data_IF_136037491003
#
_entry.id   IF_136037491003
#
_cell.length_a   1.000
_cell.length_b   1.000
_cell.length_c   1.000
_cell.angle_alpha   90.00
_cell.angle_beta   90.00
_cell.angle_gamma   90.00
#
_symmetry.space_group_name_H-M   'P 1'
#
loop_
_entity.id
_entity.type
_entity.pdbx_description
1 polymer ?
#
# COMPACT_ATOMS: atom_id res chain seq x y z
N UNK A 1 50.15 4.81 34.69
CA UNK A 1 49.63 5.53 33.80
C UNK A 1 48.20 4.21 32.86
N UNK A 2 47.66 4.21 33.12
CA UNK A 2 45.93 5.05 32.30
C UNK A 2 46.46 3.95 30.89
N UNK A 3 45.63 3.32 30.31
CA UNK A 3 44.14 3.24 30.28
C UNK A 3 43.44 2.61 28.93
N UNK A 4 42.79 1.17 28.92
CA UNK A 4 41.80 0.75 28.53
C UNK A 4 41.21 1.66 27.09
N UNK A 5 40.79 0.44 26.14
CA UNK A 5 39.77 0.19 25.11
C UNK A 5 40.21 -0.43 24.63
N UNK A 6 39.23 -1.84 24.97
CA UNK A 6 37.84 -2.23 24.30
C UNK A 6 37.49 -1.86 22.84
N UNK A 7 37.51 -3.21 22.02
CA UNK A 7 36.38 -3.57 21.25
C UNK A 7 36.07 -5.01 21.10
N UNK A 8 34.76 -5.31 21.55
CA UNK A 8 34.54 -6.70 21.49
C UNK A 8 32.91 -6.61 20.50
N UNK A 9 33.28 -7.68 20.04
CA UNK A 9 32.54 -7.97 18.37
C UNK A 9 31.88 -8.57 19.30
N UNK A 10 29.90 -8.20 19.40
CA UNK A 10 29.13 -9.11 19.40
C UNK A 10 28.20 -9.50 17.77
N UNK A 11 29.40 -10.86 18.01
CA UNK A 11 28.39 -11.93 16.72
C UNK A 11 27.22 -12.37 16.88
N UNK A 12 26.26 -11.71 16.83
CA UNK A 12 24.44 -12.45 17.29
C UNK A 12 24.62 -12.93 16.33
N UNK A 13 25.43 -14.64 15.81
CA UNK A 13 24.75 -15.07 15.41
C UNK A 13 23.61 -16.41 16.02
N UNK A 14 22.62 -15.94 14.87
CA UNK A 14 21.63 -17.45 14.97
C UNK A 14 22.10 -18.67 16.00
N UNK A 15 22.06 -19.08 16.94
CA UNK A 15 22.36 -20.16 17.38
C UNK A 15 20.44 -20.59 17.80
N UNK A 16 20.18 -21.49 17.43
CA UNK A 16 19.04 -22.65 17.76
C UNK A 16 19.76 -23.30 18.24
N UNK A 17 19.85 -22.72 19.67
CA UNK A 17 20.62 -23.71 20.88
C UNK A 17 19.56 -24.62 21.12
N UNK A 18 19.90 -25.53 21.02
CA UNK A 18 19.37 -26.96 21.63
C UNK A 18 19.07 -26.90 23.36
N UNK A 19 17.69 -26.40 23.34
CA UNK A 19 16.92 -26.29 25.15
C UNK A 19 17.24 -27.49 25.54
N UNK A 20 18.31 -27.22 26.17
CA UNK A 20 18.62 -28.30 26.99
C UNK A 20 17.45 -29.33 27.99
N UNK A 21 17.81 -30.25 28.45
CA UNK A 21 16.60 -31.24 29.51
C UNK A 21 15.79 -30.23 30.43
N UNK A 22 16.19 -29.00 30.95
CA UNK A 22 15.30 -27.95 31.69
C UNK A 22 14.64 -27.16 31.31
N UNK A 23 14.34 -27.26 30.08
CA UNK A 23 13.20 -26.27 29.33
C UNK A 23 12.14 -27.51 29.14
N UNK A 24 12.58 -28.80 28.95
CA UNK A 24 11.83 -29.89 29.17
C UNK A 24 11.08 -30.24 30.31
N UNK A 25 11.45 -29.85 31.69
CA UNK A 25 10.85 -30.28 32.88
C UNK A 25 9.69 -28.48 32.93
N UNK A 26 10.51 -27.61 32.36
CA UNK A 26 9.17 -26.25 32.66
C UNK A 26 7.76 -26.63 31.58
N UNK A 27 7.66 -27.46 30.62
CA UNK A 27 6.75 -27.27 29.84
C UNK A 27 5.84 -28.28 30.23
N UNK A 28 5.57 -29.27 31.30
CA UNK A 28 5.69 -30.76 31.84
C UNK A 28 4.08 -30.51 32.21
N UNK A 29 3.24 -29.63 32.87
CA UNK A 29 1.98 -29.06 33.27
C UNK A 29 1.36 -27.82 33.45
N UNK A 30 0.83 -27.27 32.00
CA UNK A 30 -0.28 -26.24 32.71
C UNK A 30 -1.26 -26.78 33.05
N UNK A 31 -2.14 -25.94 33.72
CA UNK A 31 -3.73 -26.46 33.96
C UNK A 31 -4.40 -26.29 32.81
N UNK A 32 -4.99 -27.12 32.88
CA UNK A 32 -6.32 -26.81 31.32
C UNK A 32 -7.08 -25.68 31.24
N UNK A 33 -7.12 -24.83 32.44
CA UNK A 33 -8.24 -23.99 32.46
C UNK A 33 -7.48 -22.82 31.92
N UNK A 34 -7.69 -22.35 30.94
CA UNK A 34 -7.47 -20.52 30.84
C UNK A 34 -8.59 -19.79 31.29
N UNK A 35 -8.37 -18.16 31.26
CA UNK A 35 -9.61 -18.21 32.30
C UNK A 35 -9.98 -17.39 30.88
N UNK A 36 -11.52 -17.09 30.76
CA UNK A 36 -12.31 -16.61 29.80
C UNK A 36 -12.28 -17.89 28.96
N UNK A 37 -13.17 -18.53 28.35
CA UNK A 37 -13.77 -19.05 27.64
C UNK A 37 -14.14 -18.64 26.95
N UNK A 38 -13.98 -18.07 25.51
CA UNK A 38 -15.26 -17.50 25.09
C UNK A 38 -16.60 -18.47 24.80
N UNK A 39 -17.39 -17.74 24.28
CA UNK A 39 -18.65 -18.05 24.06
C UNK A 39 -18.85 -20.00 23.78
N UNK A 40 -18.81 -20.79 24.49
CA UNK A 40 -19.28 -22.34 24.68
C UNK A 40 -19.56 -22.23 23.39
N UNK A 41 -19.45 -23.04 22.32
CA UNK A 41 -19.84 -23.75 21.49
C UNK A 41 -20.90 -24.62 21.88
N UNK A 42 -21.90 -24.81 21.19
CA UNK A 42 -23.08 -25.20 21.39
C UNK A 42 -23.04 -26.91 22.40
N UNK A 43 -21.98 -27.12 21.82
CA UNK A 43 -21.63 -28.72 22.26
C UNK A 43 -20.85 -28.67 23.07
N UNK A 44 -20.49 -27.59 24.04
CA UNK A 44 -19.55 -27.50 25.40
C UNK A 44 -18.10 -28.49 24.73
N UNK A 45 -18.15 -28.48 23.91
CA UNK A 45 -16.12 -28.71 23.43
C UNK A 45 -15.57 -27.34 23.33
N UNK A 46 -14.13 -27.45 23.95
CA UNK A 46 -13.24 -26.42 23.86
C UNK A 46 -13.18 -26.45 22.20
N UNK A 47 -13.24 -24.79 22.09
CA UNK A 47 -12.63 -24.57 20.95
C UNK A 47 -11.32 -24.23 20.42
N UNK A 48 -10.16 -24.84 21.59
CA UNK A 48 -8.91 -25.10 21.10
C UNK A 48 -8.68 -26.59 20.91
N UNK A 49 -7.45 -26.25 20.07
CA UNK A 49 -6.60 -27.66 20.09
C UNK A 49 -5.43 -27.65 20.68
N UNK A 50 -4.96 -28.29 21.51
CA UNK A 50 -4.13 -29.05 22.33
C UNK A 50 -3.03 -29.32 21.95
N UNK A 51 -1.76 -29.26 21.07
CA UNK A 51 -0.69 -30.34 21.01
C UNK A 51 0.27 -30.27 21.00
N UNK A 52 1.62 -30.85 20.61
CA UNK A 52 2.95 -30.65 20.39
C UNK A 52 3.28 -30.58 18.99
N UNK A 53 4.47 -29.47 18.53
CA UNK A 53 4.75 -29.35 17.31
C UNK A 53 6.13 -30.67 17.20
N UNK A 54 6.75 -31.11 17.68
CA UNK A 54 7.29 -32.02 17.64
C UNK A 54 7.37 -32.33 18.89
N UNK A 55 7.96 -34.02 18.70
CA UNK A 55 8.11 -34.63 19.75
C UNK A 55 9.35 -34.14 21.02
N UNK A 56 8.50 -33.77 21.78
CA UNK A 56 9.49 -32.90 23.24
C UNK A 56 9.14 -31.19 23.42
N UNK A 57 8.65 -30.64 22.37
CA UNK A 57 8.22 -29.76 22.20
C UNK A 57 7.29 -29.49 23.94
N UNK A 58 7.28 -28.24 24.35
CA UNK A 58 6.06 -27.30 25.03
C UNK A 58 4.62 -27.80 24.64
N UNK A 59 3.77 -27.72 24.83
CA UNK A 59 2.06 -27.57 24.45
C UNK A 59 1.72 -26.57 24.03
N UNK A 60 1.53 -26.85 22.76
CA UNK A 60 0.86 -25.30 21.67
C UNK A 60 -0.35 -25.62 22.05
N UNK A 61 -1.38 -24.74 22.19
CA UNK A 61 -2.53 -24.05 22.28
C UNK A 61 -2.75 -23.54 21.07
N UNK A 62 -3.61 -23.89 20.11
CA UNK A 62 -4.10 -23.10 18.90
C UNK A 62 -5.78 -23.34 18.44
N UNK A 63 -6.53 -22.60 17.58
CA UNK A 63 -7.60 -22.87 17.39
C UNK A 63 -7.86 -23.78 16.77
N UNK A 64 -9.00 -24.61 17.01
CA UNK A 64 -9.25 -25.67 16.13
C UNK A 64 -9.93 -26.13 14.77
N UNK A 65 -10.84 -24.41 14.72
CA UNK A 65 -11.30 -23.96 13.39
C UNK A 65 -9.74 -23.47 12.93
N UNK A 66 -9.85 -23.87 11.67
CA UNK A 66 -8.41 -23.31 10.87
C UNK A 66 -9.07 -21.76 10.32
N UNK A 67 -10.02 -21.30 10.47
CA UNK A 67 -10.85 -20.29 9.93
C UNK A 67 -10.81 -19.63 10.71
N UNK A 68 -10.47 -19.68 12.24
CA UNK A 68 -10.39 -19.05 13.53
C UNK A 68 -9.43 -17.99 13.83
N UNK A 69 -9.07 -17.13 14.14
CA UNK A 69 -7.81 -16.43 15.18
C UNK A 69 -8.02 -16.71 16.55
N UNK A 70 -6.75 -17.14 16.75
CA UNK A 70 -6.82 -16.91 18.30
C UNK A 70 -6.67 -15.52 18.85
N UNK A 71 -7.51 -15.45 19.54
CA UNK A 71 -7.19 -13.84 20.15
C UNK A 71 -6.57 -14.02 21.73
N UNK A 72 -5.85 -13.37 22.15
CA UNK A 72 -4.53 -13.77 23.40
C UNK A 72 -5.28 -12.20 24.00
N UNK A 73 -5.55 -11.63 25.16
CA UNK A 73 -5.52 -10.57 25.72
C UNK A 73 -5.84 -9.10 24.45
N UNK A 74 -7.07 -9.75 24.31
CA UNK A 74 -6.96 -8.55 22.67
C UNK A 74 -6.48 -8.65 21.71
N UNK A 75 -5.70 -9.41 21.54
CA UNK A 75 -4.31 -8.79 20.49
C UNK A 75 -4.49 -10.44 19.79
N UNK A 76 -4.48 -10.40 18.44
CA UNK A 76 -4.54 -11.89 17.44
C UNK A 76 -2.56 -12.18 17.65
N UNK A 77 -2.52 -13.83 17.57
CA UNK A 77 -1.68 -14.88 18.00
C UNK A 77 -2.03 -16.08 17.44
N UNK A 78 -0.72 -16.35 16.29
CA UNK A 78 -0.94 -17.31 15.62
C UNK A 78 -0.72 -19.01 16.65
N UNK A 79 -0.38 -18.68 18.61
CA UNK A 79 -0.62 -19.97 19.09
C UNK A 79 -0.42 -19.46 20.76
N UNK A 80 -0.43 -20.09 21.46
CA UNK A 80 0.11 -20.10 23.10
C UNK A 80 0.83 -21.28 23.18
N UNK A 81 1.56 -20.85 23.76
CA UNK A 81 2.71 -22.25 24.67
C UNK A 81 2.89 -22.13 25.99
N UNK A 82 2.88 -23.45 26.25
CA UNK A 82 2.37 -23.74 27.70
C UNK A 82 4.31 -23.70 28.64
N UNK A 83 4.49 -23.18 29.46
CA UNK A 83 5.42 -23.19 29.93
C UNK A 83 5.40 -22.55 31.43
N UNK A 84 5.85 -23.19 32.12
CA UNK A 84 6.28 -23.20 33.92
C UNK A 84 4.63 -23.31 34.14
N UNK A 85 3.64 -23.49 33.88
CA UNK A 85 2.55 -24.42 33.90
C UNK A 85 1.52 -23.21 33.75
N UNK A 86 1.60 -22.16 32.98
CA UNK A 86 0.52 -21.23 32.72
C UNK A 86 0.74 -21.03 30.94
N UNK A 87 0.16 -20.41 30.25
CA UNK A 87 0.00 -20.60 28.86
C UNK A 87 0.69 -18.98 28.97
N UNK A 88 1.69 -18.68 27.89
CA UNK A 88 2.20 -17.34 27.22
C UNK A 88 2.47 -17.50 25.76
N UNK A 89 1.87 -16.25 25.44
CA UNK A 89 2.51 -16.19 24.11
C UNK A 89 3.63 -15.07 24.00
N UNK A 90 3.69 -14.66 22.91
CA UNK A 90 5.17 -13.82 22.40
C UNK A 90 6.30 -14.49 21.81
N UNK A 91 7.11 -14.05 22.06
CA UNK A 91 8.35 -14.57 21.36
C UNK A 91 9.47 -14.97 22.44
N UNK A 92 10.21 -16.36 22.39
CA UNK A 92 10.89 -17.25 22.96
C UNK A 92 11.67 -16.19 24.10
N UNK A 93 12.11 -15.10 23.98
CA UNK A 93 12.87 -13.95 24.31
C UNK A 93 11.89 -13.00 25.39
N UNK A 94 10.78 -12.98 25.32
CA UNK A 94 9.70 -12.54 25.41
C UNK A 94 8.14 -12.85 25.95
N UNK A 95 8.58 -13.99 26.65
CA UNK A 95 7.07 -14.58 27.11
C UNK A 95 6.08 -14.46 27.97
N UNK A 96 5.06 -13.66 27.82
CA UNK A 96 4.01 -13.05 28.55
C UNK A 96 2.98 -13.91 28.93
N UNK A 97 2.59 -13.95 30.26
CA UNK A 97 1.59 -14.65 30.17
C UNK A 97 0.10 -14.41 30.20
N UNK A 98 -0.70 -15.07 29.31
CA UNK A 98 -1.86 -15.05 28.96
C UNK A 98 -2.72 -14.65 29.66
N UNK A 99 -3.63 -14.12 30.15
CA UNK A 99 -4.54 -13.82 31.03
C UNK A 99 -6.50 -14.22 30.74
N UNK A 100 -6.06 -14.26 29.28
CA UNK A 100 -7.13 -14.84 28.36
C UNK A 100 -6.96 -15.50 27.13
N UNK A 101 -7.55 -16.24 26.35
CA UNK A 101 -7.83 -16.29 25.59
C UNK A 101 -8.84 -17.06 24.97
N UNK A 102 -9.65 -16.83 23.37
CA UNK A 102 -10.66 -17.25 22.48
C UNK A 102 -9.89 -17.53 21.47
N UNK A 103 -10.98 -18.13 20.66
CA UNK A 103 -11.13 -18.39 19.10
C UNK A 103 -11.86 -17.95 18.48
N UNK A 104 -11.93 -16.69 17.39
CA UNK A 104 -13.13 -16.17 16.98
C UNK A 104 -12.74 -15.99 15.54
N UNK A 105 -13.64 -16.36 14.51
CA UNK A 105 -13.70 -16.30 12.55
C UNK A 105 -13.75 -14.64 12.89
N UNK A 106 -13.20 -14.46 12.11
CA UNK A 106 -13.07 -13.50 11.56
C UNK A 106 -14.19 -13.12 10.02
N UNK A 107 -15.01 -14.36 9.72
CA UNK A 107 -15.66 -14.25 8.64
C UNK A 107 -14.79 -14.01 7.34
N UNK A 108 -15.32 -13.58 6.61
CA UNK A 108 -14.96 -13.02 5.35
C UNK A 108 -14.02 -11.73 5.32
N UNK A 109 -14.27 -11.12 6.51
CA UNK A 109 -12.97 -10.00 6.46
C UNK A 109 -11.94 -10.32 6.02
N UNK A 110 -10.95 -9.19 5.33
CA UNK A 110 -9.69 -9.31 4.98
C UNK A 110 -9.53 -7.95 4.49
N UNK A 111 -8.10 -7.20 5.47
CA UNK A 111 -7.51 -6.42 5.23
C UNK A 111 -6.84 -5.94 4.05
N UNK A 112 -7.07 -5.14 3.90
CA UNK A 112 -6.06 -4.50 2.97
C UNK A 112 -4.54 -4.90 2.93
N UNK A 113 -3.39 -4.75 2.20
CA UNK A 113 -1.87 -5.23 2.68
C UNK A 113 -1.10 -3.98 3.19
N UNK A 114 -1.55 -2.99 3.39
CA UNK A 114 -1.30 -2.18 4.03
C UNK A 114 -1.71 -1.94 5.45
N UNK A 115 -2.71 -2.53 6.05
CA UNK A 115 -3.35 -3.02 7.29
C UNK A 115 -3.13 -4.14 7.93
N UNK A 116 -3.32 -4.58 9.06
CA UNK A 116 -3.44 -6.02 10.06
C UNK A 116 -4.63 -5.51 10.29
N UNK A 117 -5.19 -7.09 10.89
CA UNK A 117 -6.27 -7.12 11.55
C UNK A 117 -6.25 -6.97 12.91
N UNK A 118 -6.65 -6.67 13.52
CA UNK A 118 -7.14 -6.26 15.45
C UNK A 118 -8.41 -6.88 15.60
N UNK A 119 -8.46 -7.24 17.27
CA UNK A 119 -9.57 -7.07 17.69
C UNK A 119 -9.60 -6.39 18.88
N UNK A 120 -10.84 -5.27 18.51
CA UNK A 120 -10.87 -4.21 19.73
C UNK A 120 -12.71 -4.27 20.14
N UNK A 121 -13.01 -5.25 20.73
CA UNK A 121 -14.58 -5.68 20.64
C UNK A 121 -14.82 -6.29 19.49
N UNK A 122 -14.18 -6.38 17.90
CA UNK A 122 -14.60 -6.64 16.96
C UNK A 122 -13.50 -6.35 16.21
N UNK A 123 -13.89 -7.64 15.12
CA UNK A 123 -12.64 -7.54 14.40
C UNK A 123 -11.96 -6.01 13.35
N UNK A 124 -11.35 -5.58 13.83
CA UNK A 124 -10.66 -4.02 12.83
C UNK A 124 -9.45 -4.25 11.77
N UNK A 125 -9.54 -3.57 10.87
CA UNK A 125 -8.44 -3.24 10.30
C UNK A 125 -7.71 -1.82 10.67
N UNK A 126 -6.55 -2.35 10.99
CA UNK A 126 -5.73 -1.06 11.36
C UNK A 126 -4.64 -0.92 10.69
N UNK A 127 -3.92 0.29 10.47
CA UNK A 127 -3.05 0.40 9.55
C UNK A 127 -1.71 0.05 9.92
N UNK A 128 -0.97 -0.53 9.00
CA UNK A 128 0.57 -1.39 9.93
C UNK A 128 1.47 -0.38 10.45
N UNK A 129 2.05 -0.51 11.43
CA UNK A 129 2.81 0.55 12.43
C UNK A 129 3.81 1.27 11.59
N UNK A 130 4.06 0.69 9.79
CA UNK A 130 5.01 1.83 8.89
C UNK A 130 4.09 2.74 8.48
N UNK A 131 2.80 3.41 8.09
CA UNK A 131 1.58 3.24 7.36
C UNK A 131 0.67 4.51 8.58
N UNK A 132 0.74 5.66 8.02
CA UNK A 132 -0.40 6.69 8.60
C UNK A 132 -1.68 6.46 8.01
N UNK A 133 -2.18 6.65 9.28
CA UNK A 133 -4.14 6.51 9.00
C UNK A 133 -4.20 7.69 8.11
N UNK A 134 -5.28 7.41 7.41
CA UNK A 134 -5.82 8.74 6.48
C UNK A 134 -7.24 8.82 6.73
N UNK A 135 -8.14 8.45 7.64
CA UNK A 135 -9.09 8.24 7.46
C UNK A 135 -9.82 9.48 7.98
N UNK A 136 -8.65 10.67 8.71
CA UNK A 136 -9.47 12.09 9.16
C UNK A 136 -9.42 12.62 7.69
N UNK A 137 -8.23 12.46 7.10
CA UNK A 137 -8.30 12.91 5.98
C UNK A 137 -9.55 13.11 4.26
N UNK A 138 -10.07 11.99 5.06
CA UNK A 138 -11.49 11.79 3.79
C UNK A 138 -12.57 11.06 5.12
N UNK A 139 -12.92 12.14 5.70
CA UNK A 139 -14.29 11.55 6.98
C UNK A 139 -15.41 11.71 6.06
N UNK A 140 -15.53 11.23 5.03
CA UNK A 140 -17.23 11.68 4.55
C UNK A 140 -16.68 9.74 3.85
N UNK A 141 -15.26 8.85 3.88
CA UNK A 141 -15.31 7.97 3.56
C UNK A 141 -15.75 6.54 4.04
N UNK A 142 -16.64 5.94 3.43
CA UNK A 142 -17.58 4.69 3.93
C UNK A 142 -16.62 3.72 4.94
N UNK A 143 -17.19 2.94 6.08
CA UNK A 143 -16.86 2.19 6.92
C UNK A 143 -16.11 1.47 5.77
N UNK A 144 -17.02 0.36 5.15
CA UNK A 144 -16.10 -0.42 4.62
C UNK A 144 -14.57 -0.41 3.39
N UNK A 145 -14.42 0.80 3.82
CA UNK A 145 -13.15 1.28 2.70
C UNK A 145 -12.00 1.97 3.96
N UNK A 146 -12.64 1.26 5.39
CA UNK A 146 -11.21 1.84 6.21
C UNK A 146 -10.45 0.84 6.78
N UNK A 147 -9.32 0.77 6.96
CA UNK A 147 -8.36 1.82 7.00
C UNK A 147 -7.96 1.99 5.72
N UNK A 148 -7.78 3.81 5.74
CA UNK A 148 -6.96 4.29 4.43
C UNK A 148 -5.45 4.23 5.04
N UNK A 149 -4.67 3.60 4.19
CA UNK A 149 -3.11 3.79 5.05
C UNK A 149 -2.16 4.39 3.79
N UNK A 150 -1.50 5.17 3.79
CA UNK A 150 -0.53 5.74 3.24
C UNK A 150 1.06 5.37 3.49
N UNK A 151 2.37 5.19 2.94
CA UNK A 151 3.53 5.31 3.82
C UNK A 151 4.51 6.28 2.99
N UNK A 152 3.53 6.84 2.03
CA UNK A 152 4.40 7.56 0.97
C UNK A 152 5.19 9.15 1.58
N UNK A 153 4.89 9.41 3.01
CA UNK A 153 5.38 10.33 3.28
C UNK A 153 6.85 10.03 3.88
N UNK A 154 7.27 8.65 3.88
CA UNK A 154 8.35 8.16 4.09
C UNK A 154 9.27 7.84 3.27
N UNK A 155 8.67 8.25 2.11
CA UNK A 155 9.16 7.94 0.44
C UNK A 155 10.12 9.74 0.10
N UNK A 156 10.57 9.53 -1.53
CA UNK A 156 11.33 10.35 -1.36
C UNK A 156 11.04 10.19 -3.41
N UNK A 157 10.12 10.71 -3.86
CA UNK A 157 9.74 10.22 -5.07
C UNK A 157 9.58 11.55 -5.68
N UNK A 158 10.29 11.54 -7.26
CA UNK A 158 9.70 12.49 -8.26
C UNK A 158 8.56 11.81 -9.13
N UNK A 159 7.45 12.62 -9.02
CA UNK A 159 6.30 12.04 -9.44
C UNK A 159 5.93 12.80 -10.41
N UNK A 160 5.60 12.63 -11.85
CA UNK A 160 4.96 13.39 -12.59
C UNK A 160 3.31 12.95 -12.81
N UNK A 161 2.79 14.01 -13.12
CA UNK A 161 1.41 13.92 -13.84
C UNK A 161 1.48 14.38 -15.29
N UNK A 162 1.10 12.89 -15.87
CA UNK A 162 1.37 13.97 -17.29
C UNK A 162 -0.30 13.79 -17.93
N UNK A 163 -1.48 14.81 -17.85
CA UNK A 163 -2.66 14.92 -17.90
C UNK A 163 -3.35 14.82 -19.35
N UNK A 164 -3.86 13.87 -19.94
CA UNK A 164 -4.03 14.09 -21.33
C UNK A 164 -5.29 15.17 -21.10
N UNK A 165 -5.38 16.63 -21.82
CA UNK A 165 -6.16 17.23 -21.81
C UNK A 165 -6.91 17.87 -23.51
N UNK A 166 -6.65 16.70 -24.24
CA UNK A 166 -7.92 16.80 -25.36
C UNK A 166 -8.84 17.05 -24.91
N UNK A 167 -9.90 17.38 -26.63
CA UNK A 167 -10.73 17.48 -26.68
C UNK A 167 -12.25 16.16 -26.15
N UNK A 168 -11.84 15.53 -26.47
CA UNK A 168 -12.35 13.67 -25.89
C UNK A 168 -12.03 13.30 -24.28
N UNK A 169 -11.82 14.36 -23.61
CA UNK A 169 -11.59 14.26 -22.22
C UNK A 169 -12.73 15.18 -21.48
N UNK A 170 -13.20 16.17 -22.16
CA UNK A 170 -14.03 17.41 -21.88
C UNK A 170 -15.07 17.05 -20.91
N UNK A 171 -15.75 15.77 -21.17
CA UNK A 171 -16.39 15.27 -20.38
C UNK A 171 -16.50 14.83 -18.96
N UNK A 172 -15.36 14.13 -18.93
CA UNK A 172 -14.73 13.62 -17.70
C UNK A 172 -13.13 14.08 -17.18
N UNK A 173 -13.08 15.32 -17.52
CA UNK A 173 -11.74 16.09 -17.46
C UNK A 173 -11.98 16.47 -15.41
N UNK A 174 -13.23 16.97 -15.00
CA UNK A 174 -13.48 17.18 -13.73
C UNK A 174 -13.15 16.14 -12.84
N UNK A 175 -13.26 14.92 -13.26
CA UNK A 175 -13.58 14.12 -12.71
C UNK A 175 -11.65 13.62 -12.34
N UNK A 176 -11.21 13.74 -13.12
CA UNK A 176 -9.73 13.47 -13.66
C UNK A 176 -9.39 14.48 -12.80
N UNK A 177 -9.73 15.90 -12.33
CA UNK A 177 -9.49 16.63 -11.43
C UNK A 177 -9.23 16.45 -10.08
N UNK A 178 -10.48 15.51 -9.83
CA UNK A 178 -11.03 15.36 -8.32
C UNK A 178 -10.24 14.42 -8.00
N UNK A 179 -10.40 13.30 -8.52
CA UNK A 179 -9.25 12.14 -8.40
C UNK A 179 -8.09 12.53 -8.09
N UNK A 180 -7.17 13.01 -9.03
CA UNK A 180 -5.73 13.95 -8.86
C UNK A 180 -6.23 15.04 -7.17
N UNK A 181 -6.68 15.43 -6.88
CA UNK A 181 -6.93 16.21 -5.69
C UNK A 181 -6.53 15.39 -4.47
N UNK A 182 -7.52 14.15 -4.53
CA UNK A 182 -7.70 12.66 -3.34
C UNK A 182 -6.17 12.15 -3.42
N UNK A 183 -5.74 11.83 -4.93
CA UNK A 183 -4.22 11.07 -4.75
C UNK A 183 -3.29 11.74 -4.55
N UNK A 184 -2.94 13.43 -4.59
CA UNK A 184 -2.26 13.86 -3.69
C UNK A 184 -1.85 13.89 -2.19
N UNK A 185 -2.99 14.34 -1.97
CA UNK A 185 -3.38 13.64 -0.19
C UNK A 185 -2.61 12.69 0.67
N UNK A 186 -3.17 11.61 -0.53
CA UNK A 186 -2.05 10.03 -0.07
C UNK A 186 -0.82 10.04 -0.78
N UNK A 187 -0.44 10.88 -1.13
CA UNK A 187 1.10 11.30 -1.86
C UNK A 187 2.21 11.82 -0.52
N UNK A 188 1.48 12.77 0.25
CA UNK A 188 2.21 13.13 1.41
C UNK A 188 3.22 14.52 0.59
N UNK A 189 3.16 15.11 -0.20
CA UNK A 189 4.44 15.99 -0.69
C UNK A 189 4.87 16.64 0.31
N UNK A 190 6.39 16.95 0.18
CA UNK A 190 7.17 17.91 0.96
C UNK A 190 8.18 18.30 0.15
N UNK A 191 9.08 18.97 1.09
CA UNK A 191 10.32 19.62 0.77
C UNK A 191 11.42 18.39 0.61
N UNK A 192 11.34 17.57 1.76
CA UNK A 192 12.36 16.61 1.76
C UNK A 192 11.76 15.59 0.96
N UNK A 193 10.78 14.97 0.82
CA UNK A 193 10.22 13.76 0.30
C UNK A 193 9.65 13.89 -0.85
N UNK A 194 8.58 13.69 -1.51
CA UNK A 194 7.34 13.55 -2.59
C UNK A 194 7.66 14.72 -3.02
N UNK A 195 7.70 14.90 -4.51
CA UNK A 195 7.41 16.05 -4.88
C UNK A 195 6.77 15.64 -6.59
N UNK A 196 5.85 16.54 -6.52
CA UNK A 196 4.69 16.21 -8.36
C UNK A 196 5.15 17.17 -8.75
N UNK A 197 5.88 16.91 -10.11
CA UNK A 197 5.25 18.04 -11.38
C UNK A 197 4.46 17.59 -12.28
N UNK A 198 3.63 18.54 -12.87
CA UNK A 198 2.42 18.61 -13.34
C UNK A 198 3.04 18.80 -15.15
N UNK A 199 2.38 18.20 -15.95
CA UNK A 199 2.23 18.35 -18.02
C UNK A 199 0.78 18.16 -17.93
N UNK A 200 0.87 18.90 -19.11
CA UNK A 200 -1.02 18.79 -19.88
C UNK A 200 -0.50 18.43 -21.12
N UNK A 201 -1.09 18.24 -21.68
CA UNK A 201 -0.59 17.45 -23.14
C UNK A 201 -2.18 16.92 -23.96
N UNK A 202 -2.18 18.07 -25.07
CA UNK A 202 -3.12 17.72 -25.76
C UNK A 202 -2.54 18.11 -27.61
N UNK A 203 -2.94 19.05 -28.14
CA UNK A 203 -1.87 18.92 -29.60
C UNK A 203 -0.72 19.49 -29.12
N UNK A 204 -0.20 20.30 -27.91
CA UNK A 204 0.65 21.03 -27.90
C UNK A 204 0.86 20.40 -26.08
N UNK A 205 1.97 20.47 -25.56
CA UNK A 205 2.11 20.02 -23.74
C UNK A 205 2.77 21.37 -23.42
N UNK A 206 2.23 21.65 -22.05
CA UNK A 206 2.57 22.69 -21.16
C UNK A 206 3.17 21.88 -19.89
N UNK A 207 3.84 22.49 -19.43
CA UNK A 207 5.08 22.26 -17.84
C UNK A 207 4.15 23.23 -17.04
N UNK A 208 3.37 22.84 -16.18
CA UNK A 208 2.36 23.87 -15.32
C UNK A 208 3.37 23.93 -13.79
N UNK A 209 3.66 22.38 -13.30
CA UNK A 209 4.96 22.41 -12.15
C UNK A 209 5.90 21.94 -12.69
N UNK A 210 7.13 22.17 -12.48
CA UNK A 210 8.36 21.72 -12.35
C UNK A 210 9.20 21.46 -11.45
N UNK A 211 10.11 20.79 -11.16
CA UNK A 211 10.46 20.61 -9.81
C UNK A 211 11.34 21.11 -8.63
N UNK A 212 10.37 22.79 -8.40
CA UNK A 212 10.94 24.14 -7.58
C UNK A 212 9.76 23.65 -6.88
N UNK A 213 9.64 25.37 -6.12
CA UNK A 213 9.04 24.83 -4.95
C UNK A 213 7.87 24.83 -4.77
N UNK A 214 7.22 25.20 -6.27
CA UNK A 214 5.62 24.48 -6.27
C UNK A 214 5.36 22.95 -6.06
N UNK A 215 6.54 21.88 -6.54
CA UNK A 215 6.49 20.58 -6.51
C UNK A 215 5.98 20.36 -5.22
N UNK A 216 6.58 20.93 -3.97
CA UNK A 216 5.85 20.48 -2.80
C UNK A 216 4.78 21.19 -2.11
N UNK A 217 4.17 22.10 -3.14
CA UNK A 217 2.63 22.84 -2.59
C UNK A 217 1.61 22.47 -3.10
N UNK A 218 0.97 21.52 -1.81
CA UNK A 218 -0.24 21.01 -2.19
C UNK A 218 -1.70 21.89 -3.05
N UNK A 219 -1.10 22.76 -2.72
CA UNK A 219 -2.33 23.64 -3.06
C UNK A 219 -2.13 24.33 -4.80
N UNK A 220 -0.03 24.55 -4.65
CA UNK A 220 0.05 25.02 -6.00
C UNK A 220 0.08 23.99 -7.12
N UNK A 221 -0.37 22.18 -6.44
CA UNK A 221 -0.59 21.12 -7.60
C UNK A 221 -2.07 21.58 -7.95
N UNK A 222 -2.78 21.83 -6.93
CA UNK A 222 -4.71 21.88 -7.00
C UNK A 222 -4.79 22.66 -8.20
N UNK A 223 -3.99 23.90 -7.64
CA UNK A 223 -4.72 25.16 -9.02
C UNK A 223 -3.94 24.83 -10.06
N UNK A 224 -2.65 24.40 -10.35
CA UNK A 224 -1.96 23.80 -11.78
C UNK A 224 -3.15 23.18 -12.26
N UNK A 225 -3.71 22.20 -11.32
CA UNK A 225 -4.30 20.62 -12.12
C UNK A 225 -6.07 21.45 -12.46
N UNK A 226 -6.52 21.84 -11.96
CA UNK A 226 -7.78 23.11 -11.86
C UNK A 226 -7.64 23.88 -13.31
N UNK A 227 -6.62 24.60 -13.50
CA UNK A 227 -6.59 25.45 -14.22
C UNK A 227 -6.44 24.49 -15.83
N UNK A 228 -6.48 23.44 -15.84
CA UNK A 228 -6.39 22.30 -17.18
C UNK A 228 -7.84 22.25 -17.84
N UNK A 229 -8.22 22.84 -19.19
CA UNK A 229 -8.90 22.59 -19.73
C UNK A 229 -8.98 21.26 -20.95
N UNK A 230 -9.65 20.98 -20.62
CA UNK A 230 -9.56 19.99 -22.13
C UNK A 230 -10.49 20.39 -23.69
N UNK A 231 -9.06 20.56 -24.52
CA UNK A 231 -9.38 21.13 -25.89
C UNK A 231 -8.55 21.00 -27.09
N UNK A 232 -8.38 20.40 -27.91
CA UNK A 232 -7.59 20.25 -28.91
C UNK A 232 -7.17 18.50 -29.21
N UNK A 233 -6.50 18.35 -30.61
CA UNK A 233 -6.19 16.63 -30.54
C UNK A 233 -5.54 15.74 -29.48
N UNK A 234 -5.68 15.01 -29.24
CA UNK A 234 -4.71 13.72 -28.47
C UNK A 234 -3.25 13.45 -28.96
N UNK A 235 -2.03 14.46 -28.51
CA UNK A 235 -1.00 13.50 -28.80
C UNK A 235 -0.01 12.87 -27.51
N UNK A 236 -0.55 12.33 -27.00
CA UNK A 236 0.46 11.73 -26.16
C UNK A 236 1.33 11.01 -25.78
N UNK A 237 1.82 10.61 -27.14
CA UNK A 237 3.51 10.41 -27.20
C UNK A 237 4.30 11.22 -27.77
N UNK A 238 3.96 12.44 -27.60
CA UNK A 238 4.38 14.22 -27.42
C UNK A 238 4.42 14.48 -26.28
N UNK A 239 3.52 14.05 -25.29
CA UNK A 239 3.58 14.26 -24.13
C UNK A 239 4.32 13.58 -22.96
N UNK A 240 4.24 12.15 -23.41
CA UNK A 240 5.34 11.54 -23.00
C UNK A 240 6.98 11.91 -22.68
N UNK A 241 7.47 12.30 -24.43
CA UNK A 241 8.32 12.58 -24.75
C UNK A 241 8.60 14.23 -24.05
N UNK A 242 7.78 14.95 -23.67
CA UNK A 242 8.23 16.35 -23.02
C UNK A 242 8.42 16.10 -21.64
N UNK A 243 8.00 15.15 -20.81
CA UNK A 243 8.25 14.56 -19.48
C UNK A 243 9.53 14.04 -19.74
N UNK A 244 9.84 13.30 -20.76
CA UNK A 244 11.48 12.87 -20.37
C UNK A 244 12.17 14.40 -20.81
N UNK A 245 12.39 15.28 -21.96
CA UNK A 245 13.09 16.13 -22.02
C UNK A 245 12.95 17.39 -21.19
N UNK A 246 11.69 17.53 -20.47
CA UNK A 246 12.03 18.67 -19.19
C UNK A 246 12.20 18.15 -17.90
N UNK A 247 11.98 16.91 -17.37
CA UNK A 247 11.75 16.41 -15.74
C UNK A 247 12.30 14.68 -15.52
N UNK A 248 12.92 14.32 -16.70
CA UNK A 248 14.27 13.33 -16.51
C UNK A 248 15.49 13.38 -16.76
N UNK A 249 16.39 13.91 -16.42
CA UNK A 249 17.64 14.06 -16.69
C UNK A 249 18.13 12.31 -16.67
N UNK A 250 19.54 12.67 -17.88
CA UNK A 250 20.12 10.90 -16.94
C UNK A 250 21.33 11.05 -15.83
N UNK A 251 21.19 12.22 -15.50
CA UNK A 251 22.01 12.44 -13.76
C UNK A 251 21.28 12.32 -12.72
N UNK A 252 20.11 11.79 -12.92
CA UNK A 252 19.45 11.63 -11.79
C UNK A 252 19.00 10.16 -11.07
N UNK A 253 20.60 9.40 -11.38
CA UNK A 253 20.07 7.67 -11.32
C UNK A 253 19.59 7.43 -9.98
N UNK A 254 20.35 8.08 -9.17
CA UNK A 254 19.48 7.99 -7.91
C UNK A 254 17.83 8.20 -7.31
N UNK A 255 17.51 9.25 -8.41
CA UNK A 255 16.51 9.62 -8.06
C UNK A 255 15.03 8.48 -8.19
N UNK A 256 14.23 8.44 -7.74
CA UNK A 256 12.78 7.09 -8.14
C UNK A 256 12.07 8.29 -8.99
N UNK A 257 11.85 8.18 -10.39
CA UNK A 257 10.97 8.59 -11.14
C UNK A 257 10.27 7.75 -10.89
N UNK A 258 8.38 8.44 -11.09
CA UNK A 258 7.16 8.16 -11.44
C UNK A 258 6.21 8.50 -12.27
N UNK A 259 5.91 8.26 -13.08
CA UNK A 259 4.67 8.37 -13.99
C UNK A 259 3.15 8.39 -13.85
N UNK A 260 2.45 9.15 -14.11
CA UNK A 260 0.95 8.81 -14.15
C UNK A 260 0.40 9.53 -14.31
N UNK A 261 -0.13 8.90 -15.54
CA UNK A 261 -0.71 9.36 -17.33
C UNK A 261 -2.38 9.15 -16.84
N UNK A 262 -2.88 10.17 -17.01
CA UNK A 262 -4.65 10.55 -16.95
C UNK A 262 -5.17 10.79 -18.28
N UNK A 263 -5.75 9.48 -19.02
CA UNK A 263 -5.91 9.98 -19.80
C UNK A 263 -7.49 8.99 -20.25
N UNK A 264 -8.48 9.01 -21.39
CA UNK A 264 -9.37 8.11 -21.73
C UNK A 264 -8.64 6.94 -22.95
N UNK A 265 -7.44 6.93 -23.25
CA UNK A 265 -6.81 6.26 -24.22
C UNK A 265 -7.53 6.59 -25.66
N UNK A 266 -7.62 7.40 -26.01
CA UNK A 266 -8.18 8.17 -27.04
C UNK A 266 -6.97 8.71 -28.10
N UNK A 267 -6.04 7.83 -28.64
CA UNK A 267 -5.08 8.45 -29.51
C UNK A 267 -5.54 8.63 -31.28
N UNK A 268 -5.89 9.82 -31.46
CA UNK A 268 -5.75 9.95 -32.85
C UNK A 268 -4.99 10.00 -33.81
N UNK A 269 -4.57 9.06 -34.15
CA UNK A 269 -4.02 8.37 -35.09
C UNK A 269 -3.57 7.52 -35.56
N UNK A 270 -3.30 7.03 -36.92
CA UNK A 270 -2.89 5.25 -37.23
C UNK A 270 -2.14 4.96 -36.84
N UNK A 271 -1.62 3.85 -37.45
CA UNK A 271 -1.07 2.37 -36.87
C UNK A 271 0.58 3.28 -36.59
N UNK A 272 1.21 4.35 -37.36
CA UNK A 272 2.29 4.92 -36.89
C UNK A 272 2.42 5.51 -35.35
N UNK A 273 0.92 6.05 -35.10
CA UNK A 273 1.15 7.11 -33.93
C UNK A 273 1.64 6.07 -32.53
N UNK A 274 0.40 4.31 -32.82
CA UNK A 274 0.73 3.49 -31.67
C UNK A 274 2.15 3.06 -31.45
N UNK A 275 2.82 2.97 -32.55
CA UNK A 275 4.59 2.90 -32.51
C UNK A 275 5.16 4.18 -32.18
N UNK A 276 4.96 5.15 -32.44
CA UNK A 276 5.62 6.50 -31.74
C UNK A 276 5.05 6.65 -30.12
N UNK A 277 3.42 6.15 -29.55
CA UNK A 277 3.55 6.36 -28.58
C UNK A 277 4.23 5.18 -27.76
N UNK A 278 4.65 4.00 -28.39
CA UNK A 278 5.71 2.50 -27.44
C UNK A 278 6.75 3.10 -27.68
N UNK A 279 7.15 3.86 -28.19
CA UNK A 279 8.18 4.37 -28.56
C UNK A 279 9.17 5.11 -27.56
N UNK A 280 7.90 5.99 -27.21
CA UNK A 280 7.97 7.26 -26.12
C UNK A 280 7.92 6.40 -24.71
N UNK A 281 6.70 5.42 -24.12
CA UNK A 281 6.83 5.27 -23.34
C UNK A 281 7.99 3.64 -22.68
N UNK A 282 8.69 3.55 -23.61
CA UNK A 282 9.76 2.46 -23.89
C UNK A 282 10.86 3.40 -23.55
N UNK A 283 11.21 4.37 -23.94
CA UNK A 283 11.96 5.48 -23.81
C UNK A 283 12.16 6.09 -22.08
N UNK A 284 11.24 6.16 -21.44
CA UNK A 284 11.25 6.48 -20.25
C UNK A 284 11.45 5.35 -19.25
N UNK A 285 11.20 3.95 -19.78
CA UNK A 285 11.15 2.74 -19.27
C UNK A 285 12.80 2.71 -18.90
N UNK A 286 13.24 3.05 -19.90
CA UNK A 286 15.12 2.88 -20.29
C UNK A 286 15.90 3.93 -19.11
N UNK A 287 15.09 4.72 -19.24
CA UNK A 287 15.29 5.81 -17.82
C UNK A 287 14.77 5.62 -16.57
N UNK A 288 14.39 4.21 -16.25
CA UNK A 288 14.08 3.71 -14.87
C UNK A 288 12.55 4.36 -14.51
N UNK A 289 11.89 5.38 -15.47
CA UNK A 289 10.80 5.54 -15.16
C UNK A 289 9.68 4.75 -15.21
N UNK A 290 9.28 4.06 -14.12
CA UNK A 290 7.91 3.56 -13.53
C UNK A 290 6.68 4.25 -13.86
N UNK A 291 5.95 3.58 -14.94
CA UNK A 291 4.72 4.22 -15.35
C UNK A 291 3.39 3.30 -15.43
N UNK A 292 2.48 4.60 -14.37
CA UNK A 292 0.89 4.01 -14.28
C UNK A 292 -0.16 4.73 -15.02
N UNK A 293 -1.39 4.47 -15.55
CA UNK A 293 -1.81 4.96 -16.22
C UNK A 293 -3.58 4.92 -15.54
N UNK A 294 -4.38 5.82 -15.33
CA UNK A 294 -5.36 6.22 -14.87
C UNK A 294 -6.77 6.63 -16.05
N UNK A 295 -7.42 5.72 -16.14
CA UNK A 295 -7.86 5.81 -17.42
C UNK A 295 -9.57 6.08 -17.17
N UNK A 296 -10.37 7.03 -17.75
CA UNK A 296 -11.72 7.28 -17.89
C UNK A 296 -12.54 6.04 -18.34
N UNK A 297 -12.68 5.28 -19.48
CA UNK A 297 -12.95 4.41 -19.43
C UNK A 297 -11.53 3.22 -20.30
N UNK A 298 -12.29 2.10 -20.83
CA UNK A 298 -12.08 0.51 -21.07
C UNK A 298 -11.60 0.39 -22.79
N UNK A 299 -12.24 1.60 -23.60
CA UNK A 299 -12.67 0.92 -25.03
C UNK A 299 -11.19 1.05 -25.32
N UNK A 300 -9.79 1.19 -25.35
CA UNK A 300 -8.74 1.23 -25.35
C UNK A 300 -7.86 0.95 -24.69
N UNK A 301 -8.00 -0.28 -24.01
CA UNK A 301 -7.45 -1.50 -23.28
C UNK A 301 -6.09 -1.46 -24.05
N UNK A 302 -5.98 -2.23 -24.93
CA UNK A 302 -4.54 -2.06 -25.37
C UNK A 302 -3.31 -1.09 -25.60
N UNK A 303 -3.79 0.57 -25.81
CA UNK A 303 -3.32 1.27 -25.31
C UNK A 303 -2.76 1.75 -24.52
N UNK A 304 -3.41 1.83 -23.20
CA UNK A 304 -3.48 2.18 -22.00
C UNK A 304 -2.41 1.12 -21.62
N UNK A 305 -1.88 -0.18 -22.12
CA UNK A 305 -1.51 -1.12 -21.65
C UNK A 305 0.20 -0.62 -22.71
N UNK A 306 -0.08 -0.48 -23.14
CA UNK A 306 1.17 0.14 -24.16
C UNK A 306 1.78 1.37 -23.36
N UNK A 307 0.88 2.29 -23.19
CA UNK A 307 1.39 3.51 -22.16
C UNK A 307 2.11 3.17 -21.05
N UNK A 308 1.54 1.93 -20.02
CA UNK A 308 1.99 1.56 -19.06
C UNK A 308 2.90 0.23 -19.46
N UNK A 309 3.73 0.31 -20.42
CA UNK A 309 4.68 -0.43 -21.05
C UNK A 309 4.53 -2.15 -20.48
N UNK A 310 2.84 -2.73 -21.32
CA UNK A 310 2.49 -3.87 -20.73
C UNK A 310 2.40 -4.25 -19.75
N UNK A 311 2.29 -3.63 -18.81
CA UNK A 311 2.44 -4.05 -16.98
C UNK A 311 0.51 -3.71 -16.65
N UNK A 312 -0.29 -4.51 -17.08
CA UNK A 312 -1.28 -4.54 -16.88
C UNK A 312 -1.47 -3.82 -15.57
N UNK A 313 -1.05 -4.29 -14.15
CA UNK A 313 -1.48 -4.26 -13.02
C UNK A 313 -1.27 -2.43 -12.64
N UNK A 314 -0.61 -2.03 -14.09
CA UNK A 314 -0.19 -0.33 -13.51
C UNK A 314 -1.05 0.05 -14.61
N UNK A 315 -2.30 -0.08 -14.84
CA UNK A 315 -3.65 0.41 -15.10
C UNK A 315 -4.92 0.41 -14.24
N UNK A 316 -5.48 1.56 -13.84
CA UNK A 316 -6.08 1.78 -13.37
C UNK A 316 -7.42 2.36 -13.90
N UNK A 317 -8.36 2.14 -13.59
CA UNK A 317 -9.92 2.67 -14.24
C UNK A 317 -11.04 3.23 -13.26
N UNK A 318 -11.25 4.65 -13.61
CA UNK A 318 -11.84 5.33 -12.57
C UNK A 318 -13.13 5.76 -13.67
N UNK A 319 -13.98 5.63 -12.47
CA UNK A 319 -15.37 6.30 -13.25
C UNK A 319 -15.86 7.58 -13.66
N UNK A 320 -16.47 8.01 -14.16
CA UNK A 320 -17.46 9.13 -14.25
C UNK A 320 -18.68 9.35 -13.85
N UNK A 321 -19.00 8.84 -13.23
CA UNK A 321 -20.35 8.42 -12.67
C UNK A 321 -20.20 9.13 -11.48
N UNK A 322 -21.18 9.97 -11.37
CA UNK A 322 -21.34 11.14 -9.67
C UNK A 322 -21.18 10.12 -8.40
N UNK A 323 -22.25 8.90 -8.25
CA UNK A 323 -22.07 8.10 -7.52
C UNK A 323 -20.60 7.08 -7.20
N UNK A 324 -19.82 7.28 -8.11
CA UNK A 324 -18.93 6.42 -8.36
C UNK A 324 -17.52 6.91 -7.33
N UNK A 325 -17.53 8.06 -6.76
CA UNK A 325 -16.79 8.59 -6.22
C UNK A 325 -15.69 8.26 -4.99
N UNK A 326 -16.99 7.14 -4.61
CA UNK A 326 -16.06 6.44 -3.36
C UNK A 326 -15.21 4.64 -4.68
N UNK A 327 -15.86 4.59 -5.19
CA UNK A 327 -15.04 3.80 -6.22
C UNK A 327 -13.49 4.31 -6.45
N UNK A 328 -13.70 6.00 -6.97
CA UNK A 328 -12.33 6.14 -7.06
C UNK A 328 -11.47 6.27 -6.01
N UNK A 329 -11.82 6.92 -5.06
CA UNK A 329 -11.52 6.91 -3.55
C UNK A 329 -10.73 5.49 -3.70
N UNK A 330 -11.29 4.54 -3.90
CA UNK A 330 -10.38 3.21 -3.64
C UNK A 330 -9.38 2.76 -4.64
N UNK A 331 -9.49 3.39 -5.39
CA UNK A 331 -8.35 3.28 -6.78
C UNK A 331 -7.15 4.49 -6.19
N UNK A 332 -7.65 5.40 -6.00
CA UNK A 332 -6.32 6.60 -5.43
C UNK A 332 -5.49 5.84 -4.58
N UNK A 333 -6.30 5.26 -3.10
CA UNK A 333 -5.53 4.42 -2.59
C UNK A 333 -5.02 3.19 -2.35
N UNK A 334 -5.18 2.26 -3.75
CA UNK A 334 -4.91 1.38 -4.71
C UNK A 334 -3.44 2.08 -5.16
N UNK A 335 -3.72 3.15 -6.17
CA UNK A 335 -2.62 3.57 -7.29
C UNK A 335 -1.71 4.04 -6.18
N UNK A 336 -2.08 4.83 -4.81
CA UNK A 336 -0.79 5.51 -3.81
C UNK A 336 0.36 3.97 -3.34
N UNK A 337 -0.51 2.67 -3.32
CA UNK A 337 0.50 1.51 -2.72
C UNK A 337 1.14 1.49 -3.96
N UNK A 338 1.05 1.65 -5.02
CA UNK A 338 1.70 0.81 -6.15
C UNK A 338 2.64 1.87 -6.33
N UNK A 339 2.67 3.13 -6.95
CA UNK A 339 3.67 4.14 -6.05
C UNK A 339 4.43 4.25 -5.38
N UNK A 340 3.60 3.62 -3.91
CA UNK A 340 4.83 4.05 -2.88
C UNK A 340 5.29 2.65 -2.51
N UNK A 341 5.68 1.91 -3.49
CA UNK A 341 6.21 0.15 -2.79
C UNK A 341 7.68 0.65 -2.65
#
# INVERSE_FOLDING_TARGET
MKLLLFVSLLAAAYAHGDCGGDCLKACRSCTCDLPNDGPSTDDGESPFQIGNKYSGDCKQLICKDHNASLIVDGKIYDRLVCFQGAWHFGYPEFLEEASSAMCLNPGNRTCPDDAEMRYEDDFKCMCKPDFEDMSDVFPDAPEDILPLCTNCGKKKLRITFLIDNSGSMASVIHEIKHFIGQLVKFLKVSETGNNIAVVSSAFSYDVLINWGEQSHDESAIHDAVDSIDADGQSYLATGLEAVKAALVQPTDENTQHKLVVFTDGSIKCGPEALKSLARAANNLEHLKVETFVVATNSRYTTRLHAIANGVEDNVFSISSEEDDEMENLKVAAKLQRRICA
#
